data_IF_820625484165
#
_entry.id   IF_820625484165
#
_cell.length_a   1.000
_cell.length_b   1.000
_cell.length_c   1.000
_cell.angle_alpha   90.00
_cell.angle_beta   90.00
_cell.angle_gamma   90.00
#
_symmetry.space_group_name_H-M   'P 1'
#
loop_
_entity.id
_entity.type
_entity.pdbx_description
1 polymer ?
#
# COMPACT_ATOMS: atom_id res chain seq x y z
N UNK A 1 2.88 -8.63 25.78
CA UNK A 1 1.47 -8.93 25.29
C UNK A 1 1.53 -7.08 25.02
N UNK A 2 1.32 -6.76 23.58
CA UNK A 2 1.07 -5.27 22.98
C UNK A 2 -0.42 -4.81 23.49
N UNK A 3 -0.59 -4.15 24.33
CA UNK A 3 -2.34 -3.67 24.34
C UNK A 3 -2.67 -2.33 23.61
N UNK A 4 -3.13 -2.41 22.66
CA UNK A 4 -3.76 -0.68 22.63
C UNK A 4 -4.97 -0.50 22.70
N UNK A 5 -5.36 -0.07 24.19
CA UNK A 5 -6.18 0.14 24.38
C UNK A 5 -6.97 1.54 24.04
N UNK A 6 -8.10 1.46 22.91
CA UNK A 6 -8.48 2.56 22.35
C UNK A 6 -10.22 2.21 22.39
N UNK A 7 -10.18 2.32 24.32
CA UNK A 7 -11.82 2.58 24.79
C UNK A 7 -12.58 3.22 23.81
N UNK A 8 -13.44 2.90 22.95
CA UNK A 8 -14.85 3.51 22.19
C UNK A 8 -15.78 3.39 23.42
N UNK A 9 -16.54 3.88 23.99
CA UNK A 9 -17.79 3.42 24.81
C UNK A 9 -17.50 3.47 26.10
N UNK A 10 -16.38 3.85 26.93
CA UNK A 10 -15.88 4.41 28.61
C UNK A 10 -15.72 5.47 28.32
N UNK A 11 -16.09 6.23 30.05
CA UNK A 11 -15.62 7.65 30.18
C UNK A 11 -14.30 7.69 30.07
N UNK A 12 -13.54 7.06 30.11
CA UNK A 12 -12.04 7.03 29.82
C UNK A 12 -11.16 7.52 28.25
N UNK A 13 -12.17 7.22 27.10
CA UNK A 13 -11.64 7.62 25.71
C UNK A 13 -11.04 9.02 25.75
N UNK A 14 -11.45 10.16 26.04
CA UNK A 14 -10.63 11.26 26.54
C UNK A 14 -9.44 11.33 27.02
N UNK A 15 -8.85 10.64 28.18
CA UNK A 15 -7.81 10.79 28.17
C UNK A 15 -6.91 9.90 27.73
N UNK A 16 -5.48 10.81 28.42
CA UNK A 16 -4.20 10.07 27.55
C UNK A 16 -4.02 8.73 27.89
N UNK A 17 -3.11 7.89 26.91
CA UNK A 17 -2.66 6.68 27.19
C UNK A 17 -2.11 6.78 28.58
N UNK A 18 -1.81 7.50 29.75
CA UNK A 18 -1.22 7.44 30.45
C UNK A 18 -1.64 7.57 31.57
N UNK A 19 -2.79 7.63 32.16
CA UNK A 19 -3.92 7.83 32.66
C UNK A 19 -4.94 6.66 32.42
N UNK A 20 -5.49 6.47 31.72
CA UNK A 20 -5.77 4.57 31.16
C UNK A 20 -4.93 3.66 31.95
N UNK A 21 -3.61 3.78 31.56
CA UNK A 21 -2.84 2.87 32.58
C UNK A 21 -2.50 3.02 33.87
N UNK A 22 -2.80 4.69 34.46
CA UNK A 22 -2.65 4.81 35.71
C UNK A 22 -4.39 3.76 36.27
N UNK A 23 -5.33 3.84 35.55
CA UNK A 23 -6.48 3.22 35.69
C UNK A 23 -6.86 1.96 35.87
N UNK A 24 -5.96 1.19 34.73
CA UNK A 24 -6.08 -0.52 34.37
C UNK A 24 -5.05 -1.30 35.49
N UNK A 25 -3.90 -0.57 36.11
CA UNK A 25 -2.96 -0.76 37.33
C UNK A 25 -3.73 -0.86 38.50
N UNK A 26 -4.39 -0.33 39.02
CA UNK A 26 -5.56 0.05 39.91
C UNK A 26 -6.91 -0.96 39.92
N UNK A 27 -6.81 -1.89 39.12
CA UNK A 27 -7.45 -2.96 38.80
C UNK A 27 -7.56 -4.17 40.09
N UNK A 28 -8.82 -4.57 41.37
CA UNK A 28 -8.07 -5.50 41.98
C UNK A 28 -7.50 -6.77 41.24
N UNK A 29 -6.55 -6.93 41.38
CA UNK A 29 -6.47 -8.71 40.72
C UNK A 29 -6.75 -9.59 41.98
N UNK A 30 -8.00 -10.23 41.49
CA UNK A 30 -8.25 -11.50 41.70
C UNK A 30 -7.08 -13.11 41.67
N UNK A 31 -7.05 -13.85 42.86
CA UNK A 31 -5.76 -14.82 41.66
C UNK A 31 -6.88 -15.85 40.86
N UNK A 32 -6.07 -16.03 39.97
CA UNK A 32 -5.40 -16.27 38.97
C UNK A 32 -4.95 -15.37 38.33
N UNK A 33 -5.62 -13.83 38.24
CA UNK A 33 -5.47 -13.35 36.85
C UNK A 33 -4.06 -12.31 37.10
N UNK A 34 -3.04 -12.48 36.36
CA UNK A 34 -1.94 -12.39 36.38
C UNK A 34 -1.66 -10.97 34.63
N UNK A 35 -1.26 -9.94 35.48
CA UNK A 35 -1.52 -8.97 34.37
C UNK A 35 0.02 -9.48 33.42
N UNK A 36 -0.12 -9.68 32.72
CA UNK A 36 1.09 -9.76 31.74
C UNK A 36 2.30 -8.42 31.84
N UNK A 37 3.49 -8.78 31.28
CA UNK A 37 4.03 -6.53 31.10
C UNK A 37 3.59 -6.46 29.54
N UNK A 38 2.80 -5.51 29.83
CA UNK A 38 2.60 -4.94 28.87
C UNK A 38 3.27 -3.38 28.39
N UNK A 39 3.59 -3.80 26.74
CA UNK A 39 3.84 -1.83 26.09
C UNK A 39 2.97 -1.55 25.87
N UNK A 40 2.49 0.06 25.80
CA UNK A 40 1.08 0.48 25.42
C UNK A 40 1.25 1.66 24.29
N UNK A 41 1.04 2.03 23.15
CA UNK A 41 1.63 2.34 22.06
C UNK A 41 -0.33 3.58 21.87
N UNK A 42 0.42 4.96 22.00
CA UNK A 42 -0.79 5.53 21.39
C UNK A 42 -1.19 5.84 19.98
N UNK A 43 -0.26 4.98 19.15
CA UNK A 43 -0.83 4.75 17.35
C UNK A 43 0.12 3.75 17.19
N UNK A 44 -0.75 3.06 15.97
CA UNK A 44 0.28 1.96 15.17
C UNK A 44 1.45 2.65 14.93
N UNK A 45 2.24 3.48 14.71
CA UNK A 45 3.43 4.08 13.82
C UNK A 45 4.54 3.62 15.52
N UNK A 46 4.12 4.32 16.67
CA UNK A 46 4.92 3.54 17.39
C UNK A 46 5.07 2.37 17.95
N UNK A 47 4.04 1.56 17.77
CA UNK A 47 4.15 0.43 18.24
C UNK A 47 5.16 -0.07 16.68
N UNK A 48 4.85 0.09 15.69
CA UNK A 48 6.00 -1.05 14.71
C UNK A 48 6.87 0.07 15.35
N UNK A 49 7.28 0.76 15.30
CA UNK A 49 8.46 1.07 15.98
C UNK A 49 9.23 0.64 16.98
N UNK A 50 8.92 0.38 17.97
CA UNK A 50 9.14 -0.47 18.91
C UNK A 50 9.35 -2.17 18.46
N UNK A 51 8.62 -2.85 17.95
CA UNK A 51 9.04 -3.66 17.24
C UNK A 51 9.59 -3.73 15.97
N UNK A 52 10.26 -2.65 15.40
CA UNK A 52 11.38 -2.91 14.28
C UNK A 52 12.44 -3.66 15.02
N UNK A 53 13.31 -3.35 16.39
CA UNK A 53 14.46 -3.74 17.32
C UNK A 53 14.20 -5.10 17.41
N UNK A 54 12.83 -5.91 17.29
CA UNK A 54 12.57 -6.81 18.73
C UNK A 54 12.47 -8.25 17.62
N UNK A 55 12.77 -9.52 18.11
CA UNK A 55 12.71 -10.21 17.73
C UNK A 55 11.57 -11.31 17.80
N UNK A 56 10.70 -11.09 18.96
CA UNK A 56 9.70 -11.83 19.63
C UNK A 56 8.42 -12.23 18.81
N UNK A 57 7.89 -13.40 18.97
CA UNK A 57 6.27 -13.64 19.34
C UNK A 57 5.50 -12.75 20.22
N UNK A 58 5.59 -11.30 19.51
CA UNK A 58 4.35 -10.25 20.00
C UNK A 58 2.85 -10.91 19.78
N UNK A 59 1.74 -11.23 21.04
CA UNK A 59 0.62 -10.84 20.73
C UNK A 59 0.18 -9.49 20.57
N UNK A 60 -0.17 -9.25 19.37
CA UNK A 60 -0.53 -7.54 19.02
C UNK A 60 -2.15 -7.60 19.31
N UNK A 61 -2.89 -7.03 20.07
CA UNK A 61 -4.08 -6.74 20.24
C UNK A 61 -4.97 -5.83 19.24
N UNK A 62 -5.01 -5.75 18.21
CA UNK A 62 -5.49 -3.92 17.53
C UNK A 62 -6.57 -4.11 18.49
N UNK A 63 -6.24 -2.30 18.25
CA UNK A 63 -7.53 -1.26 18.97
C UNK A 63 -9.16 -1.62 18.29
N UNK A 64 -9.91 -1.52 19.24
CA UNK A 64 -11.37 -2.24 19.18
C UNK A 64 -12.32 -1.52 17.74
N UNK A 65 -11.85 -0.61 16.82
CA UNK A 65 -12.40 -0.40 15.34
C UNK A 65 -12.82 -1.55 14.90
N UNK A 66 -12.55 -2.77 15.43
CA UNK A 66 -13.08 -4.22 14.70
C UNK A 66 -13.44 -5.31 15.59
N UNK A 67 -13.61 -5.27 16.84
CA UNK A 67 -13.78 -6.15 18.04
C UNK A 67 -15.58 -6.51 17.58
N UNK A 68 -15.40 -8.02 16.99
CA UNK A 68 -17.04 -8.23 16.77
C UNK A 68 -17.56 -8.69 17.99
N UNK A 69 -18.51 -8.54 18.08
CA UNK A 69 -19.37 -8.85 19.46
C UNK A 69 -19.78 -9.79 19.81
N UNK A 70 -19.16 -11.01 18.82
CA UNK A 70 -19.53 -12.20 19.07
C UNK A 70 -18.64 -12.52 19.60
N UNK A 71 -17.33 -12.20 19.94
CA UNK A 71 -16.39 -12.63 21.08
C UNK A 71 -14.96 -13.55 20.01
N UNK A 72 -15.29 -13.54 18.52
CA UNK A 72 -14.13 -13.73 17.53
C UNK A 72 -12.97 -12.38 17.25
N UNK A 73 -11.94 -12.45 18.47
CA UNK A 73 -11.20 -11.48 18.35
C UNK A 73 -10.37 -12.04 17.68
N UNK A 74 -9.48 -11.48 16.90
CA UNK A 74 -8.75 -12.34 15.82
C UNK A 74 -7.10 -11.54 16.66
N UNK A 75 -6.11 -12.24 17.37
CA UNK A 75 -4.87 -12.27 18.02
C UNK A 75 -3.61 -11.87 17.25
N UNK A 76 -3.19 -10.84 16.82
CA UNK A 76 -2.05 -10.59 15.36
C UNK A 76 -0.99 -11.20 16.16
N UNK A 77 -0.62 -12.43 15.97
CA UNK A 77 1.04 -12.46 16.92
C UNK A 77 1.65 -12.29 15.66
N UNK A 78 2.67 -11.70 15.98
CA UNK A 78 3.42 -10.43 15.38
C UNK A 78 5.13 -11.28 16.04
N UNK A 79 5.88 -12.13 14.78
CA UNK A 79 7.14 -12.30 14.62
C UNK A 79 7.94 -12.26 13.70
N UNK A 80 9.13 -11.42 14.42
CA UNK A 80 9.74 -10.56 12.88
C UNK A 80 10.60 -11.80 12.06
N UNK A 81 11.19 -12.69 12.75
CA UNK A 81 12.11 -14.17 12.54
C UNK A 81 11.19 -14.40 11.49
N UNK A 82 9.67 -15.16 11.75
CA UNK A 82 8.60 -15.33 10.53
C UNK A 82 8.26 -14.49 9.25
N UNK A 83 8.22 -13.20 10.15
CA UNK A 83 7.39 -12.11 9.31
C UNK A 83 9.20 -11.98 7.75
N UNK A 84 10.14 -12.50 8.41
CA UNK A 84 11.11 -12.04 7.07
C UNK A 84 11.41 -13.52 6.65
N UNK A 85 11.24 -14.74 7.22
CA UNK A 85 10.97 -15.78 6.30
C UNK A 85 10.25 -15.88 5.36
N UNK A 86 8.20 -15.73 5.86
CA UNK A 86 7.69 -15.28 4.84
C UNK A 86 7.83 -14.33 3.66
N UNK A 87 8.53 -12.83 3.42
CA UNK A 87 9.15 -12.06 3.20
C UNK A 87 10.25 -12.92 2.28
N UNK A 88 10.91 -13.59 2.39
CA UNK A 88 12.10 -14.44 1.89
C UNK A 88 11.64 -15.24 0.46
N UNK A 89 10.69 -15.87 0.95
CA UNK A 89 9.55 -16.77 0.65
C UNK A 89 8.92 -16.45 -1.15
N UNK A 90 8.56 -14.96 -0.03
CA UNK A 90 7.54 -14.65 -0.92
C UNK A 90 8.25 -13.89 -2.69
N UNK A 91 9.52 -13.29 -2.09
CA UNK A 91 10.09 -12.67 -3.24
C UNK A 91 10.56 -13.76 -3.71
N UNK A 92 11.41 -14.96 -3.22
CA UNK A 92 11.42 -16.02 -4.21
C UNK A 92 10.52 -16.57 -5.42
N UNK A 93 9.38 -16.97 -4.77
CA UNK A 93 8.15 -17.11 -5.21
C UNK A 93 7.60 -16.13 -6.36
N UNK A 94 7.97 -14.94 -5.90
CA UNK A 94 7.14 -13.64 -7.37
C UNK A 94 8.59 -13.85 -8.64
N UNK A 95 9.79 -14.17 -7.59
CA UNK A 95 10.85 -14.18 -8.91
C UNK A 95 10.66 -15.50 -10.02
N UNK A 96 10.46 -16.83 -9.31
CA UNK A 96 9.95 -17.79 -10.35
C UNK A 96 8.47 -17.88 -10.82
N UNK A 97 7.70 -16.60 -10.33
CA UNK A 97 6.04 -16.82 -11.05
C UNK A 97 6.39 -16.03 -12.09
N UNK A 98 7.25 -14.99 -12.01
CA UNK A 98 7.48 -13.93 -13.07
C UNK A 98 8.24 -14.58 -14.23
N UNK A 99 9.33 -14.89 -13.90
CA UNK A 99 10.22 -15.39 -14.69
C UNK A 99 9.63 -16.90 -15.60
N UNK A 100 8.90 -17.38 -14.99
CA UNK A 100 8.05 -19.42 -15.75
C UNK A 100 6.99 -18.63 -16.89
N UNK A 101 6.81 -17.27 -16.38
CA UNK A 101 5.44 -16.54 -16.95
C UNK A 101 4.45 -17.03 -16.41
N UNK A 102 3.97 -17.96 -15.46
CA UNK A 102 3.17 -18.45 -14.46
C UNK A 102 2.36 -17.53 -13.97
N UNK A 103 3.13 -16.15 -13.21
CA UNK A 103 2.62 -15.19 -12.92
C UNK A 103 1.20 -14.13 -13.70
N UNK A 104 1.30 -14.56 -14.81
CA UNK A 104 0.30 -13.60 -15.99
C UNK A 104 -1.02 -14.85 -15.49
N UNK A 105 -1.18 -15.75 -15.48
CA UNK A 105 -2.17 -16.71 -14.89
C UNK A 105 -2.68 -16.81 -13.76
N UNK A 106 -2.34 -15.77 -12.47
CA UNK A 106 -2.70 -15.60 -11.20
C UNK A 106 -3.97 -15.05 -11.33
N UNK A 107 -5.01 -15.00 -10.61
CA UNK A 107 -5.83 -13.64 -10.19
C UNK A 107 -5.05 -12.82 -9.74
N UNK A 108 -6.13 -11.42 -9.57
CA UNK A 108 -5.29 -10.09 -9.03
C UNK A 108 -4.92 -10.65 -7.60
N UNK A 109 -6.11 -10.40 -7.02
CA UNK A 109 -5.77 -10.80 -5.57
C UNK A 109 -4.98 -11.86 -5.10
N UNK A 110 -4.66 -12.81 -5.52
CA UNK A 110 -3.75 -13.61 -5.85
C UNK A 110 -1.76 -13.31 -5.72
N UNK A 111 -1.68 -12.19 -7.06
CA UNK A 111 -0.85 -11.39 -7.21
C UNK A 111 -0.66 -10.46 -5.91
N UNK A 112 -1.80 -9.59 -5.35
CA UNK A 112 -1.40 -9.07 -4.74
C UNK A 112 -1.43 -9.29 -3.05
N UNK A 113 -1.73 -10.16 -2.86
CA UNK A 113 -1.41 -10.95 -2.09
C UNK A 113 -0.03 -11.51 -0.92
N UNK A 114 0.95 -11.82 -2.93
CA UNK A 114 2.44 -12.46 -2.54
C UNK A 114 3.17 -11.09 -2.69
N UNK A 115 2.40 -9.92 -3.18
CA UNK A 115 3.32 -8.06 -3.26
C UNK A 115 3.05 -7.66 -1.81
N UNK A 116 2.19 -8.18 -1.08
CA UNK A 116 1.75 -7.41 0.21
C UNK A 116 3.29 -8.50 1.26
N UNK A 117 3.40 -9.28 0.73
CA UNK A 117 4.18 -9.74 1.62
C UNK A 117 6.25 -9.80 1.59
N UNK A 118 6.44 -8.94 0.48
CA UNK A 118 7.36 -8.56 0.02
C UNK A 118 8.05 -7.76 1.51
N UNK A 119 9.51 -7.50 1.20
CA UNK A 119 10.07 -6.54 2.25
C UNK A 119 10.90 -5.85 1.35
N UNK A 120 11.54 -5.96 0.07
CA UNK A 120 11.99 -5.25 -0.53
C UNK A 120 11.47 -4.99 -1.89
N UNK A 121 11.84 -4.00 -2.74
CA UNK A 121 11.26 -3.43 -4.17
C UNK A 121 12.91 -3.89 -4.94
N UNK A 122 12.87 -5.03 -5.25
CA UNK A 122 13.75 -5.67 -6.49
C UNK A 122 13.15 -4.80 -8.02
N UNK A 123 14.13 -4.11 -8.13
CA UNK A 123 13.56 -4.24 -9.96
C UNK A 123 13.15 -5.18 -10.75
N UNK A 124 12.76 -5.01 -12.29
CA UNK A 124 11.71 -6.11 -12.75
C UNK A 124 10.60 -7.21 -12.01
N UNK A 125 10.64 -6.89 -10.66
CA UNK A 125 9.83 -7.47 -9.67
C UNK A 125 8.64 -6.68 -9.46
N UNK A 126 7.25 -6.77 -9.96
CA UNK A 126 6.21 -5.93 -9.20
C UNK A 126 5.99 -6.03 -7.55
N UNK A 127 5.50 -4.88 -6.78
CA UNK A 127 5.20 -5.13 -5.70
C UNK A 127 4.09 -4.23 -5.53
N UNK A 128 3.39 -4.21 -3.83
CA UNK A 128 2.07 -4.22 -4.07
C UNK A 128 1.55 -2.31 -3.88
N UNK A 129 1.79 -1.95 -4.18
CA UNK A 129 1.79 -0.53 -4.65
C UNK A 129 0.88 0.29 -2.93
N UNK A 130 1.67 0.39 -2.23
CA UNK A 130 1.19 0.80 -1.01
C UNK A 130 0.21 2.42 -1.28
N UNK A 131 -0.96 2.27 -1.63
CA UNK A 131 -1.86 2.84 -1.00
C UNK A 131 -2.28 2.78 0.34
N UNK A 132 -1.86 3.40 0.88
CA UNK A 132 -2.89 3.72 2.53
C UNK A 132 -3.88 4.85 1.58
N UNK A 133 -4.87 4.44 0.81
CA UNK A 133 -5.79 5.03 0.67
C UNK A 133 -6.65 4.81 2.53
N UNK A 134 -5.67 5.75 3.30
CA UNK A 134 -6.72 6.69 4.55
C UNK A 134 -8.07 6.67 3.44
N UNK A 135 -8.90 6.34 3.83
CA UNK A 135 -10.20 7.00 3.38
C UNK A 135 -10.09 7.91 4.35
N UNK A 136 -9.60 8.78 4.17
CA UNK A 136 -10.61 10.67 4.08
C UNK A 136 -11.55 10.15 3.09
N UNK A 137 -12.62 10.10 4.31
CA UNK A 137 -14.04 10.07 3.69
C UNK A 137 -14.65 9.13 2.87
N UNK A 138 -16.38 8.75 3.21
CA UNK A 138 -16.87 7.66 3.19
C UNK A 138 -16.96 7.64 1.41
N UNK A 139 -17.28 6.19 0.34
CA UNK A 139 -17.61 6.28 -0.85
C UNK A 139 -19.12 6.71 -0.91
N UNK A 140 -20.03 7.80 0.12
CA UNK A 140 -21.18 7.79 -0.23
C UNK A 140 -21.43 9.72 0.09
N UNK A 141 -19.61 10.18 0.64
CA UNK A 141 -19.70 11.61 0.55
C UNK A 141 -19.75 12.29 -1.26
N UNK A 142 -20.51 12.91 -1.60
CA UNK A 142 -20.58 13.49 -2.97
C UNK A 142 -20.19 15.00 -2.64
N UNK A 143 -18.97 15.37 -2.62
CA UNK A 143 -18.60 16.65 -2.60
C UNK A 143 -19.29 17.61 -3.94
N UNK A 144 -19.88 18.90 -3.72
CA UNK A 144 -19.80 19.36 -4.81
C UNK A 144 -18.36 20.57 -4.80
N UNK A 145 -18.62 21.33 -5.99
CA UNK A 145 -17.49 21.79 -6.24
C UNK A 145 -17.20 23.01 -5.52
N UNK A 146 -18.09 23.24 -4.50
CA UNK A 146 -17.70 24.63 -3.39
C UNK A 146 -17.45 23.86 -2.41
N UNK A 147 -17.58 22.42 -2.19
CA UNK A 147 -16.90 21.53 -0.80
C UNK A 147 -15.48 21.99 -1.01
N UNK A 148 -15.06 21.62 -1.90
CA UNK A 148 -14.06 20.97 -2.51
C UNK A 148 -12.62 22.48 -1.66
N UNK A 149 -13.17 23.64 -1.74
CA UNK A 149 -12.34 24.56 -1.18
C UNK A 149 -11.95 24.32 0.32
N UNK A 150 -13.29 24.24 0.99
CA UNK A 150 -13.20 23.90 2.68
C UNK A 150 -12.67 22.35 2.75
N UNK A 151 -12.69 21.86 2.21
CA UNK A 151 -12.27 20.31 2.00
C UNK A 151 -10.72 20.14 1.96
N UNK A 152 -10.10 21.43 1.29
CA UNK A 152 -8.97 21.46 0.62
C UNK A 152 -8.31 22.73 2.26
N UNK A 153 -8.77 23.25 2.62
CA UNK A 153 -8.51 24.21 4.02
C UNK A 153 -8.26 23.13 4.90
N UNK A 154 -9.25 22.17 5.18
CA UNK A 154 -9.25 21.09 6.14
C UNK A 154 -7.82 19.83 6.29
N UNK A 155 -8.09 19.74 4.82
CA UNK A 155 -6.94 18.40 4.71
C UNK A 155 -5.66 19.69 4.76
N UNK A 156 -5.63 20.60 4.70
CA UNK A 156 -4.49 21.36 4.81
C UNK A 156 -3.79 22.05 6.04
N UNK A 157 -4.38 22.19 7.17
CA UNK A 157 -4.32 21.93 8.09
C UNK A 157 -3.63 21.27 9.31
N UNK A 158 -3.30 20.26 8.87
CA UNK A 158 -2.36 19.44 9.39
C UNK A 158 -0.61 20.15 9.48
N UNK A 159 -0.44 19.58 10.52
CA UNK A 159 0.79 20.82 10.90
C UNK A 159 1.99 20.38 10.26
N UNK A 160 2.13 19.83 9.14
CA UNK A 160 2.74 18.94 8.24
C UNK A 160 2.83 19.52 7.22
N UNK A 161 4.31 19.81 6.29
CA UNK A 161 4.36 20.22 5.20
C UNK A 161 3.99 19.22 4.07
N UNK A 162 3.17 19.74 3.31
CA UNK A 162 2.25 18.85 2.14
C UNK A 162 3.00 18.71 0.70
N UNK A 163 3.04 17.99 -0.30
CA UNK A 163 3.50 17.77 -1.71
C UNK A 163 2.02 17.57 -2.11
N UNK A 164 1.45 18.15 -3.11
CA UNK A 164 0.43 18.34 -3.94
C UNK A 164 0.64 18.17 -5.75
N UNK A 165 0.06 17.22 -6.25
CA UNK A 165 0.33 17.02 -7.72
C UNK A 165 -1.19 16.89 -8.52
N UNK A 166 -0.98 16.94 -9.64
CA UNK A 166 -1.90 17.04 -10.34
C UNK A 166 -2.60 15.13 -10.50
N UNK A 167 -3.52 15.51 -10.26
CA UNK A 167 -4.52 13.90 -10.36
C UNK A 167 -4.85 13.49 -11.82
N UNK A 168 -4.24 13.35 -12.52
CA UNK A 168 -4.01 12.69 -14.15
C UNK A 168 -5.17 11.24 -13.89
N UNK A 169 -6.15 11.63 -14.83
CA UNK A 169 -6.63 10.82 -15.80
C UNK A 169 -5.89 9.25 -16.51
N UNK A 170 -5.68 8.24 -16.01
CA UNK A 170 -4.81 7.13 -16.98
C UNK A 170 -5.24 6.03 -16.04
N UNK A 171 -4.33 4.90 -16.36
CA UNK A 171 -3.80 4.08 -15.59
C UNK A 171 -2.61 4.14 -14.38
N UNK A 172 -2.70 3.13 -13.81
CA UNK A 172 -1.55 3.28 -12.55
C UNK A 172 -0.34 2.48 -12.97
N UNK A 173 0.72 2.47 -13.15
CA UNK A 173 1.59 1.51 -13.75
C UNK A 173 2.77 1.69 -12.79
N UNK A 174 3.45 0.71 -12.65
CA UNK A 174 5.63 0.60 -12.33
C UNK A 174 5.86 0.51 -13.36
N UNK A 175 7.25 1.48 -13.33
CA UNK A 175 8.02 0.73 -14.50
C UNK A 175 9.03 0.72 -13.89
N UNK A 176 9.79 -0.13 -14.18
CA UNK A 176 10.82 -0.88 -13.80
C UNK A 176 11.82 -0.72 -14.80
N UNK A 177 13.18 -0.93 -14.14
CA UNK A 177 14.25 -1.00 -14.96
C UNK A 177 15.44 -1.76 -13.99
N UNK A 178 15.84 -2.46 -14.73
CA UNK A 178 17.36 -3.04 -14.51
C UNK A 178 17.94 -3.54 -15.90
N UNK A 179 19.48 -2.66 -16.01
CA UNK A 179 20.47 -2.84 -16.84
C UNK A 179 19.69 -2.36 -18.40
N UNK A 180 19.67 -3.33 -19.39
CA UNK A 180 18.94 -2.99 -20.57
C UNK A 180 18.13 -4.17 -20.59
N UNK A 181 17.21 -4.66 -19.49
CA UNK A 181 15.82 -5.35 -19.09
C UNK A 181 15.25 -4.04 -18.87
N UNK A 182 13.59 -4.23 -19.16
CA UNK A 182 12.56 -3.55 -18.45
C UNK A 182 11.13 -3.32 -18.78
N UNK A 183 10.40 -3.37 -17.65
CA UNK A 183 9.17 -4.28 -17.62
C UNK A 183 7.95 -3.25 -16.88
N UNK A 184 6.41 -3.43 -17.39
CA UNK A 184 6.09 -2.77 -16.93
C UNK A 184 4.67 -2.72 -16.37
N UNK A 185 4.34 -2.78 -15.01
CA UNK A 185 3.24 -3.74 -14.59
C UNK A 185 2.61 -2.72 -14.32
N UNK A 186 0.86 -2.88 -14.32
CA UNK A 186 0.07 -2.47 -13.74
C UNK A 186 0.00 -2.53 -12.22
N UNK A 187 -1.45 -1.88 -11.62
CA UNK A 187 -1.38 -1.56 -10.28
C UNK A 187 -1.97 -3.40 -9.67
N UNK A 188 -2.58 -3.84 -10.33
CA UNK A 188 -2.92 -5.33 -10.18
C UNK A 188 -2.03 -6.41 -10.33
N UNK A 189 -0.36 -5.96 -10.62
CA UNK A 189 0.48 -6.27 -11.00
C UNK A 189 0.76 -7.38 -12.35
N UNK A 190 0.06 -7.06 -13.16
CA UNK A 190 -0.07 -7.19 -14.51
C UNK A 190 1.04 -7.03 -15.43
N UNK A 191 1.88 -7.79 -16.16
CA UNK A 191 2.74 -6.95 -16.85
C UNK A 191 1.85 -6.81 -18.58
N UNK A 192 2.38 -5.73 -18.90
CA UNK A 192 1.81 -4.82 -19.83
C UNK A 192 2.76 -4.50 -20.94
N UNK A 193 4.02 -4.76 -20.51
CA UNK A 193 5.52 -4.45 -21.23
C UNK A 193 5.62 -4.84 -22.68
N UNK A 194 4.55 -5.52 -23.09
CA UNK A 194 4.44 -5.89 -25.00
C UNK A 194 3.87 -5.03 -25.28
N UNK A 195 2.75 -4.48 -24.22
CA UNK A 195 1.51 -3.61 -25.14
C UNK A 195 2.00 -2.05 -25.64
N UNK A 196 3.02 -2.17 -24.96
CA UNK A 196 3.59 -0.37 -24.64
C UNK A 196 4.80 -0.76 -25.25
N UNK A 197 5.30 -0.77 -26.10
CA UNK A 197 6.85 -1.27 -27.05
C UNK A 197 7.45 0.12 -27.06
N UNK A 198 6.96 0.75 -27.21
CA UNK A 198 7.65 2.50 -27.40
C UNK A 198 8.25 3.20 -25.85
N UNK A 199 7.37 2.67 -25.21
CA UNK A 199 7.91 3.23 -23.25
C UNK A 199 8.68 2.21 -22.96
N UNK A 200 8.43 1.02 -23.60
CA UNK A 200 9.70 0.14 -23.05
C UNK A 200 10.99 0.80 -23.57
N UNK A 201 10.98 1.39 -24.38
CA UNK A 201 11.97 1.86 -25.18
C UNK A 201 12.68 2.89 -24.49
N UNK A 202 11.85 3.53 -24.33
CA UNK A 202 12.10 4.50 -23.27
C UNK A 202 12.42 4.41 -22.05
N UNK A 203 12.05 3.82 -21.59
CA UNK A 203 12.57 2.95 -19.82
C UNK A 203 13.91 2.91 -20.48
N UNK A 204 14.32 2.23 -21.38
CA UNK A 204 15.86 1.24 -21.31
C UNK A 204 16.55 2.52 -21.37
N UNK A 205 16.01 3.57 -22.29
CA UNK A 205 16.64 4.90 -22.94
C UNK A 205 17.61 5.63 -21.72
N UNK A 206 16.80 5.36 -20.11
CA UNK A 206 17.06 6.19 -19.33
C UNK A 206 18.33 5.74 -18.51
N UNK A 207 19.28 7.08 -17.94
CA UNK A 207 20.35 6.86 -17.46
C UNK A 207 20.77 5.96 -16.46
N UNK A 208 19.59 6.15 -15.32
CA UNK A 208 19.72 5.66 -14.35
C UNK A 208 19.74 4.12 -14.95
N UNK A 209 20.84 3.10 -14.21
CA UNK A 209 21.05 1.75 -14.32
C UNK A 209 19.90 0.75 -13.91
N UNK A 210 18.94 1.55 -12.70
CA UNK A 210 18.26 -0.02 -12.46
C UNK A 210 17.34 1.49 -11.50
N UNK A 211 16.29 1.08 -11.49
CA UNK A 211 14.70 1.72 -11.07
C UNK A 211 13.38 0.90 -10.40
N UNK A 212 12.80 1.22 -9.85
CA UNK A 212 11.04 1.07 -9.79
C UNK A 212 10.44 2.27 -9.41
N UNK A 213 9.64 2.73 -10.38
CA UNK A 213 8.91 4.17 -10.13
C UNK A 213 7.30 3.63 -10.43
N UNK A 214 6.29 4.43 -9.71
CA UNK A 214 5.26 4.78 -9.55
C UNK A 214 4.51 5.80 -10.52
N UNK A 215 3.87 5.20 -11.56
CA UNK A 215 3.26 6.93 -12.24
C UNK A 215 1.85 6.41 -12.79
N UNK A 216 1.07 7.32 -13.83
CA UNK A 216 -0.24 7.13 -14.41
C UNK A 216 0.08 7.19 -15.59
N UNK A 217 0.02 6.62 -16.33
CA UNK A 217 0.06 5.92 -17.67
C UNK A 217 -1.04 6.35 -18.75
N UNK A 218 -0.99 7.30 -19.53
CA UNK A 218 -2.11 7.74 -20.59
C UNK A 218 -1.52 7.94 -21.46
N UNK A 219 -2.40 7.72 -23.21
CA UNK A 219 -2.27 9.01 -24.11
C UNK A 219 -2.70 10.17 -24.37
N UNK A 220 -2.07 10.30 -25.19
CA UNK A 220 -2.37 11.78 -25.97
C UNK A 220 -2.94 12.02 -27.03
N UNK A 221 -3.65 12.83 -27.81
CA UNK A 221 -4.02 13.24 -28.92
C UNK A 221 -3.00 14.09 -29.83
N UNK A 222 -3.37 14.32 -31.46
CA UNK A 222 -2.41 15.15 -31.66
C UNK A 222 -1.95 16.74 -31.14
N UNK A 223 -2.85 17.16 -30.68
CA UNK A 223 -3.09 18.20 -30.28
C UNK A 223 -3.00 18.63 -28.36
N UNK A 224 -1.77 17.32 -28.10
CA UNK A 224 -1.58 16.65 -26.65
C UNK A 224 -2.82 17.25 -25.62
N UNK A 225 -4.31 16.44 -25.89
CA UNK A 225 -4.92 16.80 -25.08
C UNK A 225 -4.88 15.12 -24.61
N UNK A 226 -4.84 15.42 -23.26
CA UNK A 226 -5.09 13.66 -22.29
C UNK A 226 -6.68 12.99 -22.68
N UNK A 227 -5.90 11.73 -23.47
CA UNK A 227 -7.37 11.11 -23.77
C UNK A 227 -7.78 10.27 -22.72
N UNK A 228 -7.15 10.27 -21.70
CA UNK A 228 -7.76 9.73 -20.35
C UNK A 228 -7.43 8.07 -20.25
N UNK A 229 -8.34 7.65 -19.12
CA UNK A 229 -8.71 6.21 -19.13
C UNK A 229 -9.39 5.86 -20.40
N UNK A 230 -10.28 6.16 -20.79
CA UNK A 230 -10.94 5.58 -22.55
C UNK A 230 -10.03 5.68 -22.93
N UNK A 231 -9.06 6.24 -23.53
CA UNK A 231 -8.11 6.36 -24.63
C UNK A 231 -7.19 5.13 -24.08
N UNK A 232 -6.10 5.18 -23.30
CA UNK A 232 -5.76 3.71 -22.20
C UNK A 232 -6.05 2.85 -22.40
N UNK A 233 -7.41 2.44 -22.31
CA UNK A 233 -8.26 0.60 -22.24
C UNK A 233 -7.42 0.09 -23.07
N UNK A 234 -7.51 0.65 -23.98
CA UNK A 234 -7.16 -0.91 -25.57
C UNK A 234 -5.52 -1.39 -24.43
N UNK A 235 -4.68 -1.06 -23.85
CA UNK A 235 -3.17 -1.23 -23.67
C UNK A 235 -3.30 -2.09 -22.29
N UNK A 236 -4.59 -1.94 -21.69
CA UNK A 236 -4.82 -2.48 -19.94
C UNK A 236 -6.16 -3.65 -20.56
N UNK A 237 -6.40 -3.71 -21.63
CA UNK A 237 -7.57 -4.92 -21.50
C UNK A 237 -7.06 -6.20 -20.83
N UNK A 238 -7.51 -6.69 -20.40
CA UNK A 238 -7.01 -8.52 -20.30
C UNK A 238 -6.88 -9.65 -21.02
N UNK A 239 -5.80 -9.81 -21.49
CA UNK A 239 -5.44 -10.51 -22.74
C UNK A 239 -5.59 -9.99 -24.14
N UNK A 240 -5.37 -8.43 -23.88
CA UNK A 240 -4.65 -7.46 -24.69
C UNK A 240 -3.35 -8.31 -25.37
N UNK A 241 -3.13 -9.37 -26.61
CA UNK A 241 -1.70 -9.81 -27.11
C UNK A 241 -1.12 -9.04 -28.21
N UNK A 242 -1.97 -7.97 -28.41
CA UNK A 242 -1.09 -7.28 -29.72
C UNK A 242 -0.71 -5.72 -29.00
N UNK A 243 0.44 -5.22 -28.93
CA UNK A 243 0.75 -3.92 -28.75
C UNK A 243 -0.34 -2.95 -29.55
N UNK A 244 -0.22 -1.37 -28.91
CA UNK A 244 -1.27 0.00 -29.17
C UNK A 244 0.35 0.41 -29.40
N UNK A 245 -0.37 1.56 -30.65
CA UNK A 245 0.21 2.76 -30.79
C UNK A 245 0.84 3.45 -29.54
N UNK A 246 1.36 3.16 -29.26
CA UNK A 246 2.02 3.87 -27.88
C UNK A 246 3.12 5.33 -27.95
N UNK A 247 3.18 5.83 -29.68
CA UNK A 247 4.24 6.77 -30.01
C UNK A 247 3.78 8.55 -29.37
N UNK A 248 2.49 8.54 -28.52
CA UNK A 248 1.74 9.79 -27.96
C UNK A 248 1.57 9.16 -26.55
N UNK A 249 2.13 8.54 -26.02
CA UNK A 249 1.98 7.89 -24.32
C UNK A 249 2.56 8.73 -23.23
N UNK A 250 2.17 9.24 -22.33
CA UNK A 250 3.00 9.72 -21.36
C UNK A 250 3.10 9.24 -20.09
N UNK A 251 3.79 8.69 -19.10
CA UNK A 251 3.83 8.45 -17.91
C UNK A 251 3.89 10.08 -16.92
N UNK A 252 3.08 9.80 -16.12
CA UNK A 252 3.18 10.69 -14.99
C UNK A 252 3.48 10.10 -14.13
N UNK A 253 5.10 10.55 -13.63
CA UNK A 253 6.03 10.19 -12.12
C UNK A 253 5.46 11.05 -11.17
N UNK A 254 5.04 9.76 -9.97
CA UNK A 254 4.86 10.47 -8.89
C UNK A 254 5.39 9.43 -7.51
N UNK A 255 6.07 8.73 -7.71
CA UNK A 255 6.81 8.14 -6.91
C UNK A 255 7.94 6.81 -7.25
N UNK A 256 9.16 6.87 -6.53
CA UNK A 256 10.44 6.20 -6.55
C UNK A 256 10.63 4.98 -5.49
#
# INVERSE_FOLDING_TARGET
LIDLPWWRESEHISQSALERRHFINKLPLEDPIRIAAASYFSNRRDAIAFLEEEDGPYYLIPGVAGYPIDGTANWYLYSRAENLQLAESADAQIKELVDSGKWESMSADARFRLMTKRKQVEALYPFAQLKTSKKGYSEKEVFGLESVESLAEDIFKVPNKQAVEVKVDGFRVQLHKDGDEARIFTDSGHDITKQLPKLEEDIKRSAAKSFAIDGEATPYGEELENLGRAGAVPAFTKGAKRPVDDSRWAIHVFDV
#
